data_IF_592100071381
#
_entry.id   IF_592100071381
#
_cell.length_a   1.000
_cell.length_b   1.000
_cell.length_c   1.000
_cell.angle_alpha   90.00
_cell.angle_beta   90.00
_cell.angle_gamma   90.00
#
_symmetry.space_group_name_H-M   'P 1'
#
loop_
_entity.id
_entity.type
_entity.pdbx_description
1 polymer ?
#
# COMPACT_ATOMS: atom_id res chain seq x y z
N UNK A 1 -15.35 -11.13 0.00
CA UNK A 1 -16.38 -12.81 -0.47
C UNK A 1 -15.49 -13.23 -1.67
N UNK A 2 -15.25 -14.34 -2.04
CA UNK A 2 -15.32 -15.19 -3.04
C UNK A 2 -16.38 -15.12 -3.69
N UNK A 3 -16.52 -15.21 -5.51
CA UNK A 3 -17.36 -15.33 -6.53
C UNK A 3 -18.37 -16.39 -5.64
N UNK A 4 -17.99 -17.15 -5.34
CA UNK A 4 -18.85 -18.25 -4.57
C UNK A 4 -19.74 -17.96 -3.54
N UNK A 5 -19.04 -17.25 -2.43
CA UNK A 5 -19.12 -16.34 -1.46
C UNK A 5 -20.49 -15.41 -1.87
N UNK A 6 -20.20 -14.35 -2.28
CA UNK A 6 -21.24 -13.31 -2.74
C UNK A 6 -22.42 -14.12 -3.71
N UNK A 7 -21.92 -15.07 -4.30
CA UNK A 7 -23.23 -16.16 -4.63
C UNK A 7 -24.32 -16.65 -3.85
N UNK A 8 -23.83 -17.32 -2.85
CA UNK A 8 -24.01 -18.34 -1.65
C UNK A 8 -24.75 -17.13 -1.01
N UNK A 9 -24.37 -15.92 -0.49
CA UNK A 9 -25.19 -14.63 0.00
C UNK A 9 -26.33 -14.48 -0.47
N UNK A 10 -26.04 -14.18 -2.10
CA UNK A 10 -27.26 -14.07 -2.77
C UNK A 10 -28.02 -14.73 -3.41
N UNK A 11 -27.80 -16.39 -3.04
CA UNK A 11 -28.46 -17.54 -2.67
C UNK A 11 -29.96 -17.78 -1.65
N UNK A 12 -28.99 -17.40 -0.56
CA UNK A 12 -29.52 -17.67 0.87
C UNK A 12 -30.93 -16.03 0.86
N UNK A 13 -30.23 -14.62 0.52
CA UNK A 13 -31.30 -14.06 0.39
C UNK A 13 -32.53 -14.18 -0.54
N UNK A 14 -32.02 -14.66 -1.79
CA UNK A 14 -33.00 -15.17 -2.88
C UNK A 14 -34.05 -16.15 -2.13
N UNK A 15 -33.46 -16.82 -1.48
CA UNK A 15 -33.95 -18.30 -1.04
C UNK A 15 -34.80 -17.63 0.46
N UNK A 16 -34.84 -16.66 1.09
CA UNK A 16 -35.14 -15.89 2.20
C UNK A 16 -36.35 -15.19 1.82
N UNK A 17 -35.94 -14.28 0.77
CA UNK A 17 -37.29 -13.89 -0.33
C UNK A 17 -38.29 -14.79 -0.51
N UNK A 18 -38.06 -15.74 -1.01
CA UNK A 18 -38.62 -16.88 -1.93
C UNK A 18 -39.78 -17.51 -0.65
N UNK A 19 -38.76 -17.75 0.40
CA UNK A 19 -39.36 -18.22 1.76
C UNK A 19 -40.73 -17.06 2.27
N UNK A 20 -40.81 -16.38 1.81
CA UNK A 20 -41.58 -15.15 2.63
C UNK A 20 -42.57 -14.72 1.86
N UNK A 21 -42.57 -15.29 0.34
CA UNK A 21 -43.42 -15.23 -0.46
C UNK A 21 -43.51 -13.93 -1.25
N UNK A 22 -42.60 -12.69 -1.35
CA UNK A 22 -42.62 -11.87 -1.81
C UNK A 22 -41.84 -11.76 -3.14
N UNK A 23 -42.50 -12.15 -4.18
CA UNK A 23 -42.32 -12.16 -5.39
C UNK A 23 -42.02 -10.75 -5.65
N UNK A 24 -42.26 -9.68 -5.42
CA UNK A 24 -41.46 -8.36 -5.69
C UNK A 24 -40.22 -7.75 -5.03
N UNK A 25 -39.91 -8.58 -4.35
CA UNK A 25 -38.44 -8.29 -3.71
C UNK A 25 -37.55 -9.20 -4.47
N UNK A 26 -37.53 -10.50 -4.94
CA UNK A 26 -37.28 -11.31 -5.72
C UNK A 26 -36.93 -10.86 -7.23
N UNK A 27 -38.23 -9.99 -7.74
CA UNK A 27 -37.81 -9.19 -8.84
C UNK A 27 -36.86 -8.08 -8.52
N UNK A 28 -37.37 -6.56 -7.16
CA UNK A 28 -36.33 -5.74 -7.31
C UNK A 28 -34.63 -6.73 -6.83
N UNK A 29 -34.63 -7.67 -5.82
CA UNK A 29 -33.51 -8.29 -5.68
C UNK A 29 -32.38 -8.63 -7.52
N UNK A 30 -33.56 -9.38 -8.50
CA UNK A 30 -32.94 -9.39 -9.65
C UNK A 30 -32.69 -8.87 -10.55
N UNK A 31 -33.63 -7.72 -10.35
CA UNK A 31 -33.23 -6.06 -11.00
C UNK A 31 -31.90 -5.38 -10.27
N UNK A 32 -31.63 -5.21 -9.44
CA UNK A 32 -29.71 -5.14 -8.40
C UNK A 32 -29.04 -5.81 -8.95
N UNK A 33 -29.31 -7.14 -9.20
CA UNK A 33 -28.31 -7.93 -9.63
C UNK A 33 -27.62 -7.95 -10.65
N UNK A 34 -28.75 -7.68 -11.70
CA UNK A 34 -28.81 -7.79 -12.97
C UNK A 34 -27.71 -6.09 -13.36
N UNK A 35 -28.21 -5.31 -12.63
CA UNK A 35 -27.95 -3.94 -12.75
C UNK A 35 -26.16 -3.68 -12.68
N UNK A 36 -26.02 -4.39 -10.93
CA UNK A 36 -24.58 -4.79 -10.59
C UNK A 36 -23.70 -6.01 -11.77
N UNK A 37 -23.96 -6.72 -12.36
CA UNK A 37 -23.25 -7.28 -13.15
C UNK A 37 -23.50 -6.58 -14.88
N UNK A 38 -24.34 -5.81 -15.18
CA UNK A 38 -23.91 -5.03 -16.57
C UNK A 38 -23.34 -3.55 -16.09
N UNK A 39 -23.18 -3.15 -14.74
CA UNK A 39 -22.14 -2.41 -14.57
C UNK A 39 -20.25 -2.94 -14.18
N UNK A 40 -20.63 -4.12 -13.72
CA UNK A 40 -19.55 -5.04 -13.73
C UNK A 40 -18.75 -5.33 -15.36
N UNK A 41 -19.96 -6.05 -15.94
CA UNK A 41 -19.00 -6.42 -17.66
C UNK A 41 -18.70 -4.47 -18.14
N UNK A 42 -19.74 -3.88 -18.38
CA UNK A 42 -19.29 -2.72 -18.29
C UNK A 42 -17.95 -1.69 -17.97
N UNK A 43 -17.46 -1.74 -17.04
CA UNK A 43 -16.31 -1.50 -16.62
C UNK A 43 -15.36 -2.55 -16.36
N UNK A 44 -15.29 -4.30 -16.82
CA UNK A 44 -14.15 -5.29 -17.69
C UNK A 44 -14.34 -4.31 -18.96
N UNK A 45 -15.04 -4.05 -19.64
CA UNK A 45 -15.13 -3.00 -21.68
C UNK A 45 -14.16 -2.04 -21.12
N UNK A 46 -13.60 -1.72 -19.91
CA UNK A 46 -12.39 -0.76 -19.72
C UNK A 46 -11.32 -1.19 -20.06
N UNK A 47 -10.47 -1.59 -21.59
CA UNK A 47 -9.05 -2.44 -21.40
C UNK A 47 -8.31 -0.79 -21.00
N UNK A 48 -7.31 -1.28 -20.35
CA UNK A 48 -6.25 -0.97 -19.89
C UNK A 48 -5.51 -0.97 -20.97
N UNK A 49 -5.23 0.10 -21.99
CA UNK A 49 -4.15 -0.13 -22.84
C UNK A 49 -2.45 0.11 -22.70
N UNK A 50 -2.02 -0.90 -22.16
CA UNK A 50 -0.25 -0.85 -21.85
C UNK A 50 0.14 -0.68 -22.91
N UNK A 51 1.02 -0.38 -23.54
CA UNK A 51 2.07 -0.54 -24.24
C UNK A 51 2.64 -1.79 -24.32
N UNK A 52 2.55 -2.36 -25.62
CA UNK A 52 3.26 -4.00 -25.44
C UNK A 52 5.14 -3.55 -24.78
N UNK A 53 5.35 -4.54 -24.20
CA UNK A 53 7.45 -4.30 -23.55
C UNK A 53 7.95 -4.70 -24.47
N UNK A 54 8.76 -3.90 -24.59
CA UNK A 54 9.89 -3.75 -26.10
C UNK A 54 10.55 -5.31 -26.08
N UNK A 55 11.92 -5.29 -27.04
CA UNK A 55 12.00 -6.65 -26.97
C UNK A 55 13.53 -6.93 -26.19
N UNK A 56 13.48 -7.94 -26.10
CA UNK A 56 14.78 -8.52 -25.57
C UNK A 56 16.16 -7.05 -25.55
N UNK A 57 16.84 -6.50 -24.78
CA UNK A 57 18.76 -6.17 -24.54
C UNK A 57 19.12 -7.01 -23.93
N UNK A 58 20.73 -6.64 -24.07
CA UNK A 58 21.84 -7.28 -23.55
C UNK A 58 21.80 -7.92 -21.71
N UNK A 59 21.21 -6.76 -21.51
CA UNK A 59 20.73 -6.76 -19.71
C UNK A 59 19.34 -7.96 -19.79
N UNK A 60 18.50 -8.16 -20.74
CA UNK A 60 17.59 -9.21 -20.61
C UNK A 60 16.20 -8.05 -21.20
N UNK A 61 14.70 -8.84 -20.87
CA UNK A 61 13.86 -8.66 -20.86
C UNK A 61 12.69 -8.67 -19.49
N UNK A 62 11.93 -7.38 -19.26
CA UNK A 62 10.74 -8.01 -18.37
C UNK A 62 9.32 -7.34 -18.70
N UNK A 63 8.21 -7.73 -17.98
CA UNK A 63 6.54 -7.87 -18.54
C UNK A 63 6.18 -7.47 -17.81
N UNK A 64 4.90 -6.64 -17.49
CA UNK A 64 4.04 -6.87 -16.52
C UNK A 64 2.67 -7.08 -17.05
N UNK A 65 2.57 -8.64 -15.99
CA UNK A 65 1.31 -8.77 -16.50
C UNK A 65 0.13 -7.58 -15.70
N UNK A 66 -0.67 -7.22 -16.25
CA UNK A 66 -1.91 -6.63 -15.89
C UNK A 66 -3.08 -7.19 -14.91
N UNK A 67 -2.93 -8.59 -15.56
CA UNK A 67 -4.63 -9.02 -14.22
C UNK A 67 -4.05 -9.27 -13.02
N UNK A 68 -2.36 -9.24 -12.70
CA UNK A 68 -2.17 -9.17 -11.30
C UNK A 68 -1.64 -7.76 -10.98
N UNK A 69 -1.64 -6.47 -11.79
CA UNK A 69 -0.77 -5.70 -11.72
C UNK A 69 -0.83 -4.34 -9.88
N UNK A 70 -2.26 -4.43 -9.48
CA UNK A 70 -3.06 -3.88 -8.93
C UNK A 70 -2.32 -2.13 -8.44
N UNK A 71 -1.61 -1.43 -8.98
CA UNK A 71 -1.09 -0.04 -9.49
C UNK A 71 0.01 0.54 -8.07
N UNK A 72 0.22 -0.66 -7.21
CA UNK A 72 0.64 -0.22 -6.25
C UNK A 72 2.10 1.18 -6.33
N UNK A 73 2.88 1.04 -7.38
CA UNK A 73 4.30 1.77 -8.09
C UNK A 73 5.00 1.30 -7.27
N UNK A 74 5.58 0.52 -6.66
CA UNK A 74 6.82 0.38 -6.18
C UNK A 74 7.84 -0.35 -7.41
N UNK A 75 7.50 -0.13 -8.41
CA UNK A 75 8.30 -0.88 -9.79
C UNK A 75 9.05 0.75 -10.22
N UNK A 76 7.80 1.64 -10.51
CA UNK A 76 8.11 2.99 -10.46
C UNK A 76 9.15 3.75 -9.76
N UNK A 77 8.76 3.01 -8.06
CA UNK A 77 9.94 3.89 -7.13
C UNK A 77 11.60 3.00 -7.76
N UNK A 78 11.04 1.88 -7.78
CA UNK A 78 12.79 1.30 -7.47
C UNK A 78 13.60 1.52 -9.24
N UNK A 79 12.61 1.78 -10.37
CA UNK A 79 13.33 1.66 -11.24
C UNK A 79 12.29 2.55 -12.38
N UNK A 80 13.00 3.96 -12.08
CA UNK A 80 11.33 4.95 -13.00
C UNK A 80 12.02 5.08 -14.37
N UNK A 81 13.34 4.96 -14.84
CA UNK A 81 13.83 4.74 -16.12
C UNK A 81 13.07 3.25 -17.02
N UNK A 82 12.50 2.24 -16.49
CA UNK A 82 12.04 1.10 -17.06
C UNK A 82 11.03 1.04 -16.86
N UNK A 83 10.19 1.34 -15.59
CA UNK A 83 8.90 1.30 -15.87
C UNK A 83 7.67 2.46 -15.66
N UNK A 84 6.89 2.73 -16.17
CA UNK A 84 6.31 3.56 -16.90
C UNK A 84 4.36 3.54 -15.88
N UNK A 85 3.85 4.57 -15.78
CA UNK A 85 2.21 4.72 -15.29
C UNK A 85 1.51 4.57 -16.37
N UNK A 86 0.76 3.62 -16.64
CA UNK A 86 -0.67 3.86 -17.29
C UNK A 86 -1.71 4.57 -16.79
N UNK A 87 -2.88 4.06 -17.31
CA UNK A 87 -4.17 4.69 -16.61
C UNK A 87 -4.70 3.68 -14.78
N UNK A 88 -5.24 3.92 -14.18
CA UNK A 88 -6.11 3.22 -13.23
C UNK A 88 -4.36 3.20 -11.93
N UNK A 89 -3.16 3.55 -12.18
CA UNK A 89 -2.20 3.12 -11.95
C UNK A 89 -1.28 2.46 -12.29
N UNK A 90 -1.37 1.35 -12.98
CA UNK A 90 -1.15 0.06 -13.45
C UNK A 90 0.37 0.32 -14.08
N UNK A 91 1.37 -0.35 -13.92
CA UNK A 91 2.63 -0.51 -14.28
C UNK A 91 2.65 -0.76 -16.06
N UNK A 92 3.83 -0.49 -16.74
CA UNK A 92 4.05 -0.70 -17.79
C UNK A 92 5.97 -0.66 -17.78
N UNK A 93 6.37 -1.63 -19.20
CA UNK A 93 7.54 -1.39 -19.76
C UNK A 93 7.69 -0.57 -20.55
N UNK A 94 8.33 0.90 -20.44
CA UNK A 94 8.94 1.99 -20.79
C UNK A 94 10.06 1.62 -22.03
N UNK A 95 11.04 0.86 -21.49
CA UNK A 95 12.16 0.53 -22.05
C UNK A 95 12.87 -1.05 -21.07
N UNK A 96 13.44 -1.57 -21.88
CA UNK A 96 14.16 -2.73 -21.47
C UNK A 96 15.37 -1.97 -20.81
N UNK A 97 15.66 -2.43 -19.26
CA UNK A 97 16.75 -2.40 -18.86
C UNK A 97 18.31 -2.51 -19.86
N UNK A 98 19.08 -1.30 -19.73
CA UNK A 98 19.97 -1.08 -20.85
C UNK A 98 21.37 -0.99 -20.40
N UNK A 99 20.85 -0.81 -19.33
CA UNK A 99 22.92 0.03 -18.51
C UNK A 99 22.73 -1.17 -17.02
N UNK A 100 23.86 -1.54 -16.46
CA UNK A 100 24.07 -2.12 -15.02
C UNK A 100 23.04 -1.50 -13.69
N UNK A 101 23.23 -0.26 -13.62
CA UNK A 101 22.10 0.33 -12.92
C UNK A 101 21.32 0.21 -13.35
N UNK A 102 19.98 0.27 -14.20
CA UNK A 102 19.00 0.02 -14.31
C UNK A 102 18.78 -1.80 -14.61
N UNK A 103 19.73 -2.54 -14.69
CA UNK A 103 19.60 -3.79 -14.37
C UNK A 103 19.43 -3.83 -13.00
N UNK A 104 20.17 -3.57 -11.66
CA UNK A 104 20.13 -4.01 -10.52
C UNK A 104 18.89 -3.31 -10.38
N UNK A 105 18.41 -1.77 -10.28
CA UNK A 105 17.15 -1.52 -9.70
C UNK A 105 15.68 -2.40 -10.25
N UNK A 106 16.05 -2.77 -11.76
CA UNK A 106 14.97 -3.94 -12.16
C UNK A 106 14.77 -4.70 -11.77
N UNK A 107 15.98 -5.84 -11.04
CA UNK A 107 15.78 -6.65 -10.15
C UNK A 107 15.06 -6.30 -8.80
N UNK A 108 15.25 -5.41 -8.07
CA UNK A 108 14.95 -4.61 -7.00
C UNK A 108 13.03 -4.66 -7.03
N UNK A 109 12.91 -4.09 -8.55
CA UNK A 109 11.41 -3.77 -8.91
C UNK A 109 10.93 -4.97 -9.24
N UNK A 110 11.36 -6.07 -9.67
CA UNK A 110 10.42 -7.49 -9.72
C UNK A 110 10.40 -8.21 -8.33
N UNK A 111 11.29 -7.84 -7.46
CA UNK A 111 11.76 -8.49 -5.99
C UNK A 111 10.67 -7.61 -5.02
N UNK A 112 10.67 -6.12 -5.50
CA UNK A 112 9.52 -5.55 -4.95
C UNK A 112 7.74 -5.34 -4.88
N UNK A 113 7.73 -6.44 -6.08
CA UNK A 113 5.88 -6.39 -6.67
C UNK A 113 5.17 -7.39 -5.94
N UNK A 114 4.65 -7.16 -4.31
CA UNK A 114 3.92 -8.38 -4.22
C UNK A 114 2.79 -9.26 -5.09
N UNK A 115 2.14 -8.73 -5.51
CA UNK A 115 1.35 -9.45 -6.51
C UNK A 115 1.95 -10.24 -7.54
N UNK A 116 3.24 -10.36 -7.75
CA UNK A 116 4.41 -10.88 -8.27
C UNK A 116 4.08 -10.42 -10.06
N UNK A 117 3.58 -9.66 -10.50
CA UNK A 117 3.13 -8.46 -11.42
C UNK A 117 4.16 -8.26 -12.58
N UNK A 118 5.59 -8.49 -12.20
CA UNK A 118 6.19 -8.09 -12.91
C UNK A 118 7.48 -9.67 -12.79
N UNK A 119 7.75 -9.47 -13.68
CA UNK A 119 8.83 -10.83 -13.59
C UNK A 119 9.73 -10.88 -15.07
N UNK A 120 11.17 -11.37 -15.77
CA UNK A 120 11.85 -11.48 -16.54
C UNK A 120 10.97 -12.50 -17.22
N UNK A 121 11.02 -12.21 -18.38
CA UNK A 121 10.64 -13.05 -20.12
C UNK A 121 11.76 -13.42 -20.58
N UNK A 122 13.53 -12.73 -20.67
CA UNK A 122 14.45 -13.00 -20.64
C UNK A 122 15.44 -12.60 -19.13
N UNK A 123 16.09 -13.53 -18.81
CA UNK A 123 16.69 -13.00 -17.77
C UNK A 123 18.61 -14.07 -18.38
N UNK A 124 19.89 -13.24 -18.84
CA UNK A 124 20.81 -13.83 -19.47
C UNK A 124 21.44 -14.85 -18.54
N UNK A 125 21.78 -15.88 -18.92
CA UNK A 125 22.32 -17.00 -17.75
C UNK A 125 23.64 -16.34 -17.09
N UNK A 126 24.99 -15.48 -18.00
CA UNK A 126 25.97 -14.97 -17.21
C UNK A 126 25.16 -13.86 -15.92
N UNK A 127 23.73 -12.95 -16.43
CA UNK A 127 23.37 -12.18 -15.13
C UNK A 127 22.66 -12.94 -14.11
N UNK A 128 21.87 -14.37 -14.30
CA UNK A 128 21.08 -14.98 -12.93
C UNK A 128 21.78 -15.75 -12.31
N UNK A 129 23.28 -15.62 -12.15
CA UNK A 129 23.83 -15.91 -11.13
C UNK A 129 24.83 -14.86 -10.61
N UNK A 130 24.19 -14.13 -10.80
CA UNK A 130 24.74 -12.66 -10.11
C UNK A 130 23.55 -12.78 -8.83
N UNK A 131 23.50 -12.93 -7.90
CA UNK A 131 22.82 -12.82 -6.68
C UNK A 131 23.35 -12.07 -5.49
N UNK A 132 23.58 -11.09 -5.57
CA UNK A 132 23.49 -10.05 -4.24
C UNK A 132 22.50 -9.96 -3.66
N UNK A 133 23.22 -9.94 -2.02
CA UNK A 133 22.30 -9.55 -1.06
C UNK A 133 21.86 -8.65 -0.59
N UNK A 134 21.82 -7.63 -1.72
CA UNK A 134 21.25 -6.37 -1.65
C UNK A 134 20.48 -5.80 -3.05
N UNK A 135 20.02 -6.59 -3.21
CA UNK A 135 18.91 -6.77 -4.14
C UNK A 135 17.59 -6.59 -4.13
N UNK A 136 17.27 -5.47 -3.09
CA UNK A 136 15.83 -5.43 -2.87
C UNK A 136 15.78 -4.19 -2.43
N UNK A 137 15.64 -4.42 -0.80
CA UNK A 137 15.73 -3.62 0.41
C UNK A 137 16.47 -3.76 1.43
N UNK A 138 16.97 -3.02 2.16
CA UNK A 138 16.26 -1.72 2.68
C UNK A 138 16.75 -0.42 1.58
N UNK A 139 16.40 0.11 1.25
CA UNK A 139 17.09 1.69 0.07
C UNK A 139 17.18 2.48 1.15
N UNK A 140 18.00 3.31 1.21
CA UNK A 140 18.56 4.61 1.39
C UNK A 140 17.96 5.51 0.91
N UNK A 141 16.72 6.55 1.18
CA UNK A 141 16.36 7.38 0.78
C UNK A 141 16.31 8.83 1.08
N UNK A 142 16.57 9.22 2.18
CA UNK A 142 17.63 10.61 2.52
C UNK A 142 18.08 10.20 4.28
N UNK A 143 19.31 11.35 4.48
CA UNK A 143 19.84 11.19 5.76
C UNK A 143 20.99 12.43 5.63
N UNK A 144 20.53 12.73 7.36
CA UNK A 144 21.28 13.77 8.08
C UNK A 144 21.82 14.16 8.84
N UNK A 145 21.48 15.33 9.62
CA UNK A 145 22.43 14.86 10.92
C UNK A 145 21.49 14.05 12.38
N UNK A 146 22.29 13.24 12.65
CA UNK A 146 21.68 12.23 13.72
C UNK A 146 20.64 11.39 13.07
N UNK A 147 20.33 11.43 11.54
CA UNK A 147 19.46 10.31 11.14
C UNK A 147 19.82 9.54 9.53
N UNK A 148 19.50 8.49 9.40
CA UNK A 148 19.05 7.82 8.30
C UNK A 148 17.61 7.37 7.77
N UNK A 149 17.29 7.71 6.87
CA UNK A 149 15.81 7.50 6.28
C UNK A 149 15.81 6.16 5.22
N UNK A 150 15.44 5.11 5.72
CA UNK A 150 15.11 3.83 4.63
C UNK A 150 13.56 3.77 4.30
N UNK A 151 13.63 3.06 2.67
CA UNK A 151 12.39 2.57 2.45
C UNK A 151 12.92 0.73 2.64
N UNK A 152 11.84 0.30 3.67
CA UNK A 152 11.95 -1.01 3.89
C UNK A 152 11.28 -2.37 2.75
N UNK A 153 11.24 -1.65 1.63
CA UNK A 153 9.82 -2.30 0.95
C UNK A 153 8.30 -2.20 1.08
N UNK A 154 7.82 -3.31 -0.01
CA UNK A 154 6.23 -3.73 0.26
C UNK A 154 6.19 -5.36 1.03
N UNK A 155 5.23 -5.02 1.87
CA UNK A 155 4.75 -6.55 2.74
C UNK A 155 4.24 -7.42 1.15
N UNK A 156 4.47 -8.69 1.40
CA UNK A 156 4.59 -9.45 0.90
C UNK A 156 2.97 -9.97 0.20
N UNK A 157 1.79 -9.21 1.53
CA UNK A 157 0.99 -9.81 1.07
C UNK A 157 -0.44 -8.62 0.17
N UNK A 158 -1.66 -8.86 -0.41
CA UNK A 158 -2.43 -8.76 -1.48
C UNK A 158 -2.67 -7.04 -2.02
N UNK A 159 -2.13 -6.54 -0.60
CA UNK A 159 -2.27 -5.07 -1.09
C UNK A 159 -1.38 -4.35 -1.09
N UNK A 160 -0.12 -5.12 -0.11
CA UNK A 160 1.39 -4.61 -0.28
C UNK A 160 2.04 -2.95 -0.19
N UNK A 161 2.47 -2.35 1.32
CA UNK A 161 2.53 -1.32 1.33
C UNK A 161 3.97 -0.91 1.80
N UNK A 162 4.17 0.43 0.97
CA UNK A 162 6.00 0.97 1.12
C UNK A 162 6.28 1.03 2.98
N UNK A 163 6.97 0.28 3.27
CA UNK A 163 7.19 0.62 4.77
C UNK A 163 8.60 1.28 4.74
N UNK A 164 8.56 2.17 6.28
CA UNK A 164 9.78 3.35 6.06
C UNK A 164 10.39 2.71 7.26
N UNK A 165 11.56 3.14 7.92
CA UNK A 165 12.36 2.99 9.15
C UNK A 165 12.98 5.10 9.30
N UNK A 166 13.07 4.77 9.84
CA UNK A 166 14.06 6.49 10.53
C UNK A 166 14.60 5.96 11.48
N UNK A 167 16.13 5.53 11.14
CA UNK A 167 17.21 5.43 12.22
C UNK A 167 17.37 6.73 12.56
N UNK A 168 17.33 6.51 13.97
CA UNK A 168 17.45 7.97 14.56
C UNK A 168 18.70 7.75 15.90
N UNK A 169 19.94 8.94 16.11
CA UNK A 169 21.03 8.44 16.96
C UNK A 169 20.29 8.59 17.90
N UNK A 170 20.68 8.01 19.46
CA UNK A 170 20.15 8.17 20.71
C UNK A 170 19.06 8.24 21.00
N UNK A 171 17.34 8.08 20.22
CA UNK A 171 16.24 8.50 20.59
C UNK A 171 15.19 6.88 19.88
N UNK A 172 16.03 6.21 19.16
CA UNK A 172 15.32 4.97 18.94
C UNK A 172 14.29 5.21 17.82
N UNK A 173 14.57 3.98 16.76
CA UNK A 173 14.42 3.88 16.25
C UNK A 173 13.04 4.05 15.33
N UNK A 174 11.98 5.10 14.80
CA UNK A 174 10.58 4.52 14.32
C UNK A 174 10.16 4.05 12.69
N UNK A 175 9.57 2.92 12.97
CA UNK A 175 8.59 2.20 11.53
C UNK A 175 7.54 3.11 11.83
N UNK A 176 7.38 3.78 9.94
CA UNK A 176 6.19 3.78 9.50
C UNK A 176 5.44 3.04 8.47
N UNK A 177 4.53 2.18 9.08
CA UNK A 177 3.61 1.38 8.32
C UNK A 177 4.32 -0.47 8.90
N UNK A 178 3.90 -1.75 9.19
CA UNK A 178 4.82 -2.50 9.51
C UNK A 178 5.20 -3.42 8.04
N UNK A 179 7.17 -3.29 8.06
CA UNK A 179 7.87 -3.69 6.70
C UNK A 179 7.82 -5.41 6.47
N UNK A 180 8.00 -5.84 5.23
CA UNK A 180 8.16 -7.02 4.99
C UNK A 180 8.92 -8.12 5.96
N UNK A 181 8.71 -8.97 6.40
CA UNK A 181 9.03 -9.92 7.31
C UNK A 181 10.40 -10.80 6.72
N UNK A 182 10.88 -10.34 5.13
CA UNK A 182 11.97 -10.89 5.12
C UNK A 182 13.18 -11.29 6.18
N UNK A 183 14.19 -12.04 5.80
CA UNK A 183 14.93 -12.43 6.89
C UNK A 183 16.42 -10.95 6.77
N UNK A 184 16.05 -10.57 5.41
CA UNK A 184 17.16 -9.31 5.26
C UNK A 184 16.80 -7.85 6.02
N UNK A 185 15.54 -7.71 5.75
CA UNK A 185 15.15 -6.38 6.34
C UNK A 185 14.68 -6.68 8.42
N UNK A 186 14.67 -7.86 8.65
CA UNK A 186 14.38 -8.02 9.96
C UNK A 186 16.05 -7.79 10.41
N UNK A 187 16.77 -8.71 9.91
CA UNK A 187 18.62 -8.54 10.37
C UNK A 187 19.15 -6.85 10.21
N UNK A 188 18.64 -6.37 9.21
CA UNK A 188 19.12 -4.97 8.82
C UNK A 188 18.43 -4.38 9.89
N UNK A 189 17.11 -4.20 10.52
CA UNK A 189 16.48 -3.63 11.79
C UNK A 189 16.73 -3.92 12.73
N UNK A 190 17.14 -5.08 12.80
CA UNK A 190 18.08 -5.35 14.32
C UNK A 190 19.18 -5.05 14.42
N UNK A 191 20.10 -4.55 13.27
CA UNK A 191 21.89 -4.53 13.60
C UNK A 191 21.63 -2.70 13.89
N UNK A 192 20.25 -2.22 13.44
CA UNK A 192 20.25 -0.84 13.52
C UNK A 192 19.55 -0.20 14.96
N UNK A 193 19.81 -1.30 15.97
CA UNK A 193 18.74 -1.20 17.19
C UNK A 193 17.36 -1.48 17.13
N UNK A 194 16.95 -1.84 16.35
CA UNK A 194 15.02 -2.32 16.33
C UNK A 194 14.57 -1.53 16.18
N UNK A 195 12.89 -1.48 16.53
CA UNK A 195 12.05 -0.15 16.31
C UNK A 195 11.83 -0.10 17.59
N UNK A 196 11.71 1.22 18.18
CA UNK A 196 10.97 1.84 19.36
C UNK A 196 9.61 2.15 19.04
N UNK A 197 9.03 2.89 18.22
CA UNK A 197 7.73 2.87 17.75
C UNK A 197 7.35 2.61 16.73
N UNK A 198 6.23 1.46 16.45
CA UNK A 198 5.80 1.34 14.73
C UNK A 198 4.62 1.99 15.04
N UNK A 199 4.36 3.55 13.57
CA UNK A 199 3.27 3.97 13.76
C UNK A 199 2.81 3.52 12.21
N UNK A 200 1.18 3.41 12.40
CA UNK A 200 0.45 2.48 11.61
C UNK A 200 -0.73 3.86 11.45
N UNK A 201 -0.80 4.48 10.03
CA UNK A 201 -0.83 5.29 9.55
C UNK A 201 -2.70 5.49 9.82
N UNK A 202 -3.35 4.13 8.77
CA UNK A 202 -4.38 3.63 8.99
C UNK A 202 -4.64 2.18 8.78
N UNK A 203 -6.16 2.13 9.02
CA UNK A 203 -6.47 0.35 8.95
C UNK A 203 -5.99 -0.39 8.02
N UNK A 204 -5.94 0.15 7.06
CA UNK A 204 -5.86 -0.49 6.04
C UNK A 204 -4.13 -1.49 5.76
N UNK A 205 -3.79 -0.59 6.70
CA UNK A 205 -2.10 -1.23 7.03
C UNK A 205 -1.64 -1.75 7.66
N UNK A 206 -2.24 -2.27 8.90
CA UNK A 206 -2.14 -2.97 9.96
C UNK A 206 -1.32 -4.12 9.82
N UNK A 207 -1.21 -5.42 8.95
CA UNK A 207 -1.02 -6.43 8.78
C UNK A 207 0.78 -6.50 8.97
N UNK A 208 0.87 -7.57 10.11
CA UNK A 208 2.57 -7.61 10.45
C UNK A 208 2.86 -6.34 11.32
N UNK A 209 2.15 -6.00 11.93
CA UNK A 209 2.45 -5.02 13.13
C UNK A 209 3.00 -6.01 14.29
N UNK A 210 2.19 -6.50 14.68
CA UNK A 210 2.15 -8.01 15.68
C UNK A 210 3.77 -8.47 15.76
N UNK A 211 4.14 -9.07 14.32
CA UNK A 211 5.58 -9.67 13.95
C UNK A 211 6.48 -8.58 14.51
N UNK A 212 6.24 -7.53 14.06
CA UNK A 212 7.86 -6.26 14.48
C UNK A 212 7.18 -6.13 16.30
N UNK A 213 6.14 -6.14 16.38
CA UNK A 213 5.90 -5.98 18.19
C UNK A 213 6.63 -7.19 18.62
N UNK A 214 6.44 -7.99 18.44
CA UNK A 214 7.22 -9.66 18.99
C UNK A 214 8.48 -9.32 18.89
N UNK A 215 9.37 -8.82 17.38
CA UNK A 215 10.66 -9.26 17.00
C UNK A 215 11.37 -7.94 18.41
N UNK A 216 10.63 -6.99 18.56
CA UNK A 216 11.22 -5.33 18.41
C UNK A 216 11.32 -5.23 19.81
N UNK A 217 10.25 -5.23 20.88
CA UNK A 217 9.22 -4.50 21.62
C UNK A 217 8.66 -3.11 21.26
N UNK A 218 8.51 -2.74 20.07
CA UNK A 218 8.04 -1.74 19.55
C UNK A 218 6.72 -1.40 20.00
N UNK A 219 6.65 -0.18 20.47
CA UNK A 219 4.60 0.38 20.86
C UNK A 219 4.62 1.24 19.76
N UNK A 220 3.32 0.20 19.85
CA UNK A 220 2.47 0.70 18.28
C UNK A 220 1.46 1.59 18.25
N UNK A 221 1.41 2.41 17.68
CA UNK A 221 0.96 3.68 17.58
C UNK A 221 -0.38 3.62 16.49
N UNK A 222 -1.31 4.49 16.72
CA UNK A 222 -2.82 4.70 15.69
C UNK A 222 -3.36 5.34 16.22
N UNK A 223 -4.29 6.02 15.72
CA UNK A 223 -5.06 6.84 15.99
C UNK A 223 -6.67 6.15 16.25
N UNK A 224 -6.98 6.21 17.49
CA UNK A 224 -8.86 5.65 17.91
C UNK A 224 -9.32 5.66 17.07
N UNK A 225 -9.62 6.39 15.96
CA UNK A 225 -11.02 6.22 14.79
C UNK A 225 -10.18 5.27 13.96
N UNK A 226 -9.22 5.01 13.99
CA UNK A 226 -8.94 3.63 12.80
C UNK A 226 -8.94 2.15 13.75
N UNK A 227 -9.61 2.41 15.21
CA UNK A 227 -10.09 1.00 15.76
C UNK A 227 -10.85 -0.47 15.13
N UNK A 228 -9.84 -1.10 14.99
CA UNK A 228 -10.35 -2.57 14.31
C UNK A 228 -9.93 -3.84 15.34
N UNK A 229 -11.18 -4.06 15.96
CA UNK A 229 -10.99 -5.15 17.08
C UNK A 229 -10.95 -6.60 17.00
N UNK A 230 -11.45 -6.81 15.62
CA UNK A 230 -11.65 -8.15 14.64
C UNK A 230 -10.53 -8.19 13.66
N UNK A 231 -9.50 -9.28 13.46
CA UNK A 231 -9.26 -9.48 11.80
C UNK A 231 -9.94 -9.52 10.88
N UNK A 232 -10.09 -8.45 9.80
CA UNK A 232 -11.05 -9.03 8.72
C UNK A 232 -10.13 -8.93 7.67
N UNK A 233 -10.47 -9.57 6.61
CA UNK A 233 -9.93 -9.99 5.70
C UNK A 233 -8.31 -10.15 5.95
N UNK A 234 -8.14 -8.89 5.09
CA UNK A 234 -6.31 -8.95 5.09
C UNK A 234 -6.02 -7.81 6.72
N UNK A 235 -6.69 -7.18 7.14
CA UNK A 235 -6.36 -6.19 7.77
C UNK A 235 -6.73 -7.23 9.37
N UNK A 236 -5.52 -6.46 9.99
CA UNK A 236 -5.40 -7.44 11.26
C UNK A 236 -5.46 -6.61 12.53
N UNK A 237 -6.18 -6.85 13.75
CA UNK A 237 -6.88 -6.45 14.73
C UNK A 237 -5.82 -5.86 15.25
N UNK A 238 -6.01 -4.59 15.74
CA UNK A 238 -5.67 -3.75 16.11
C UNK A 238 -5.79 -3.41 17.83
N UNK A 239 -6.35 -4.56 18.64
CA UNK A 239 -6.92 -5.03 19.64
C UNK A 239 -5.48 -5.07 20.48
N UNK A 240 -5.45 -4.60 21.50
CA UNK A 240 -4.61 -4.59 22.59
C UNK A 240 -2.90 -3.53 22.06
N UNK A 241 -3.21 -2.48 21.26
CA UNK A 241 -2.25 -1.46 20.90
C UNK A 241 -1.73 -0.43 22.02
N UNK A 242 -0.90 -0.38 22.27
CA UNK A 242 0.23 0.29 22.97
C UNK A 242 -0.06 2.02 23.57
N UNK A 243 -0.48 2.27 22.20
CA UNK A 243 -0.93 3.99 22.06
C UNK A 243 -2.14 4.37 21.16
N UNK A 244 -2.59 4.77 21.42
CA UNK A 244 -3.90 5.42 21.01
C UNK A 244 -3.76 7.47 20.68
N UNK A 245 -3.54 7.53 19.77
CA UNK A 245 -3.68 9.37 19.21
C UNK A 245 -5.13 9.37 19.30
N UNK A 246 -5.26 10.81 19.97
CA UNK A 246 -6.83 10.88 20.00
C UNK A 246 -6.90 12.65 19.84
N UNK A 247 -8.02 12.90 19.24
CA UNK A 247 -8.61 14.51 19.49
C UNK A 247 -8.64 14.64 17.93
N UNK A 248 -8.98 16.02 17.51
CA UNK A 248 -9.43 16.16 16.08
C UNK A 248 -8.68 17.24 15.77
N UNK A 249 -7.15 17.42 16.63
CA UNK A 249 -6.36 18.26 16.53
C UNK A 249 -5.43 17.84 15.14
N UNK A 250 -4.82 18.88 14.57
CA UNK A 250 -3.99 18.19 13.00
C UNK A 250 -2.87 17.70 13.77
N UNK A 251 -2.37 17.89 14.45
CA UNK A 251 -1.13 17.67 15.61
C UNK A 251 -1.10 17.16 16.39
N UNK A 252 -0.52 15.36 16.74
CA UNK A 252 -0.18 15.03 17.87
C UNK A 252 1.30 14.49 17.74
N UNK A 253 1.96 14.13 18.73
CA UNK A 253 3.40 13.90 19.29
C UNK A 253 3.30 12.27 19.48
N UNK A 254 4.68 11.59 19.16
CA UNK A 254 4.95 10.22 20.35
C UNK A 254 4.91 10.30 21.25
N UNK A 255 4.71 9.24 22.20
CA UNK A 255 4.41 8.91 23.76
C UNK A 255 5.98 9.48 24.20
N UNK A 256 6.80 9.58 23.75
CA UNK A 256 7.92 10.53 24.67
C UNK A 256 8.16 11.94 24.25
N UNK A 257 7.23 12.42 23.19
CA UNK A 257 7.07 13.21 23.33
C UNK A 257 7.96 14.29 22.23
N UNK A 258 8.71 13.42 21.21
CA UNK A 258 9.69 14.00 20.11
C UNK A 258 9.50 14.65 19.59
N UNK A 259 9.71 15.97 19.40
CA UNK A 259 9.41 17.00 18.62
C UNK A 259 9.68 17.07 17.23
N UNK A 260 10.68 16.28 16.90
CA UNK A 260 10.84 15.41 15.40
C UNK A 260 10.08 15.31 14.89
N UNK A 261 9.30 14.46 15.40
CA UNK A 261 8.16 13.92 14.83
C UNK A 261 6.85 13.83 15.13
N UNK A 262 6.71 14.35 13.97
CA UNK A 262 4.83 15.39 14.09
C UNK A 262 3.71 13.74 13.45
N UNK A 263 2.87 13.76 14.49
CA UNK A 263 1.99 12.64 13.67
C UNK A 263 0.52 13.61 13.34
N UNK A 264 0.29 13.33 12.33
CA UNK A 264 -0.25 14.88 11.69
C UNK A 264 -1.91 13.84 11.25
N UNK A 265 -2.69 14.82 11.99
CA UNK A 265 -4.24 13.98 11.56
C UNK A 265 -5.06 14.63 10.14
N UNK A 266 -4.68 13.67 9.10
CA UNK A 266 -5.11 14.18 7.57
C UNK A 266 -6.37 12.91 7.37
N UNK A 267 -7.69 13.14 8.30
CA UNK A 267 -9.12 12.43 7.80
C UNK A 267 -9.28 12.77 6.17
N UNK A 268 -9.68 11.42 5.84
CA UNK A 268 -10.83 11.37 4.58
C UNK A 268 -10.31 10.35 3.95
N UNK A 269 -9.37 9.70 3.42
CA UNK A 269 -9.11 8.42 3.25
C UNK A 269 -9.50 7.53 4.42
N UNK A 270 -9.59 7.91 5.78
CA UNK A 270 -9.99 6.91 6.60
C UNK A 270 -10.49 8.21 8.05
N UNK A 271 -10.89 7.46 8.89
CA UNK A 271 -11.67 9.23 9.87
C UNK A 271 -10.43 9.02 10.70
N UNK A 272 -9.31 8.28 10.68
CA UNK A 272 -8.26 8.84 12.00
C UNK A 272 -6.81 8.51 10.95
N UNK A 273 -7.21 8.33 9.58
CA UNK A 273 -5.43 8.84 8.98
C UNK A 273 -4.52 9.81 9.68
N UNK A 274 -3.20 9.26 9.48
CA UNK A 274 -2.13 10.00 10.10
C UNK A 274 -1.13 10.24 8.79
N UNK A 275 -1.02 11.07 8.53
CA UNK A 275 0.71 11.51 8.13
C UNK A 275 1.62 11.67 9.38
N UNK A 276 3.13 10.97 8.94
CA UNK A 276 4.04 11.05 9.83
C UNK A 276 4.92 11.79 9.52
N UNK A 277 5.40 13.10 9.91
CA UNK A 277 6.18 14.69 9.36
C UNK A 277 6.88 14.36 10.56
N UNK A 278 8.74 14.07 9.42
CA UNK A 278 10.03 14.05 10.24
C UNK A 278 10.31 15.32 10.06
N UNK A 279 11.39 15.90 10.83
CA UNK A 279 12.54 17.38 11.02
C UNK A 279 12.01 18.34 9.77
N UNK A 280 10.28 18.62 9.78
CA UNK A 280 9.86 19.43 8.88
C UNK A 280 10.48 19.31 7.39
N UNK A 281 10.94 17.53 6.95
CA UNK A 281 11.19 17.16 5.91
C UNK A 281 10.46 16.37 5.03
N UNK A 282 10.52 15.14 5.24
CA UNK A 282 9.96 14.04 5.50
C UNK A 282 8.32 13.56 5.53
N UNK A 283 7.79 13.34 4.67
CA UNK A 283 6.56 13.45 4.80
C UNK A 283 5.87 12.32 4.51
N UNK A 284 5.31 11.27 5.38
CA UNK A 284 4.93 9.81 4.95
C UNK A 284 3.61 10.15 5.39
N UNK A 285 2.76 9.51 4.22
CA UNK A 285 1.64 9.92 3.64
C UNK A 285 0.42 8.76 4.10
N UNK A 286 0.86 7.07 4.22
CA UNK A 286 0.20 6.45 3.70
C UNK A 286 0.01 6.17 2.52
N UNK A 287 -1.75 6.74 2.56
CA UNK A 287 -2.88 6.30 1.66
C UNK A 287 -3.30 7.86 1.43
N UNK A 288 -2.95 9.09 2.25
CA UNK A 288 -3.57 10.07 1.74
C UNK A 288 -3.51 10.93 0.82
N UNK A 289 -2.22 10.39 -0.02
CA UNK A 289 -1.43 11.46 -1.39
C UNK A 289 -0.30 10.80 -1.71
N UNK A 290 -0.23 10.26 -3.20
CA UNK A 290 0.48 9.93 -4.02
C UNK A 290 1.38 10.40 -5.37
N UNK A 291 2.51 10.98 -5.72
CA UNK A 291 2.67 11.27 -7.40
C UNK A 291 2.57 10.84 -8.21
N UNK A 292 1.74 11.02 -8.93
CA UNK A 292 1.63 10.25 -10.28
C UNK A 292 2.42 11.46 -11.35
N UNK A 293 3.00 10.40 -11.67
CA UNK A 293 4.05 10.79 -13.53
C UNK A 293 2.95 10.81 -14.73
N UNK A 294 2.28 10.15 -14.51
CA UNK A 294 1.12 10.16 -15.32
C UNK A 294 0.64 11.98 -15.87
N UNK A 295 0.11 12.35 -14.59
CA UNK A 295 -0.80 13.81 -14.23
C UNK A 295 -0.08 14.81 -14.06
N UNK A 296 1.77 14.48 -13.61
CA UNK A 296 2.70 15.37 -13.13
C UNK A 296 2.07 16.00 -12.12
N UNK A 297 1.63 15.24 -11.22
CA UNK A 297 1.37 16.43 -9.78
C UNK A 297 1.00 14.97 -8.73
N UNK A 298 0.90 15.50 -7.68
CA UNK A 298 0.34 14.95 -6.37
C UNK A 298 -0.96 14.91 -6.35
N UNK A 299 -1.93 13.84 -5.90
CA UNK A 299 -3.13 13.47 -6.20
C UNK A 299 -3.14 12.51 -4.53
N UNK A 300 -5.13 12.78 -4.73
CA UNK A 300 -5.48 11.84 -3.94
C UNK A 300 -6.17 10.87 -4.83
N UNK A 301 -6.59 9.53 -4.49
CA UNK A 301 -6.74 8.38 -4.77
C UNK A 301 -8.66 7.92 -4.29
N UNK A 302 -9.02 8.58 -5.65
CA UNK A 302 -11.25 8.69 -4.91
C UNK A 302 -11.40 7.48 -4.63
N UNK A 303 -10.70 6.90 -5.58
CA UNK A 303 -11.40 4.92 -5.27
C UNK A 303 -11.16 4.22 -4.30
N UNK A 304 -10.46 4.80 -3.39
CA UNK A 304 -9.80 4.28 -1.74
C UNK A 304 -10.09 5.08 -0.77
N UNK A 305 -10.64 6.09 -1.34
CA UNK A 305 -11.72 7.12 -0.15
C UNK A 305 -12.36 6.65 0.38
N UNK A 306 -12.37 5.85 1.30
CA UNK A 306 -13.32 5.57 2.58
C UNK A 306 -14.45 5.93 3.81
N UNK A 307 -13.91 7.44 3.68
CA UNK A 307 -14.18 7.88 4.34
C UNK A 307 -15.02 8.84 3.87
N UNK A 308 -14.66 10.23 3.41
CA UNK A 308 -14.86 11.42 2.67
C UNK A 308 -13.91 12.33 2.35
N UNK A 309 -14.70 12.46 0.50
CA UNK A 309 -13.48 12.54 -0.04
C UNK A 309 -13.17 14.80 0.19
N UNK A 310 -14.33 15.46 0.57
CA UNK A 310 -14.21 16.81 0.47
C UNK A 310 -13.33 17.02 1.83
N UNK A 311 -13.16 15.86 3.20
CA UNK A 311 -12.20 16.01 4.34
C UNK A 311 -10.96 15.40 3.63
N UNK A 312 -10.89 14.54 2.98
CA UNK A 312 -9.37 13.90 2.27
C UNK A 312 -8.88 15.27 1.68
N UNK A 313 -9.80 16.68 0.83
CA UNK A 313 -9.52 17.57 0.03
C UNK A 313 -8.96 19.14 1.03
N UNK A 314 -9.86 18.85 2.47
CA UNK A 314 -9.39 19.80 3.10
C UNK A 314 -8.28 19.44 4.30
N UNK A 315 -7.96 18.03 4.66
CA UNK A 315 -6.20 17.81 4.88
C UNK A 315 -5.50 18.08 3.92
N UNK A 316 -5.59 17.89 2.96
CA UNK A 316 -4.69 17.96 2.02
C UNK A 316 -4.04 19.26 1.67
N UNK A 317 -5.01 20.37 1.44
CA UNK A 317 -5.07 22.18 1.86
C UNK A 317 -4.29 22.30 3.17
N UNK A 318 -4.85 21.81 4.41
CA UNK A 318 -4.19 21.75 5.73
C UNK A 318 -2.75 21.31 5.51
N UNK A 319 -2.23 20.58 5.00
CA UNK A 319 -0.65 20.06 4.65
C UNK A 319 -0.05 21.59 4.47
N UNK A 320 -0.42 22.75 4.07
CA UNK A 320 -0.04 23.53 3.33
C UNK A 320 0.85 24.57 4.48
N UNK A 321 0.09 24.15 5.87
CA UNK A 321 0.97 25.00 6.73
C UNK A 321 1.71 23.87 7.35
N UNK A 322 2.64 23.04 6.86
CA UNK A 322 4.17 22.28 7.40
C UNK A 322 4.75 22.75 6.38
N UNK A 323 6.07 22.57 6.78
CA UNK A 323 7.72 22.54 5.64
C UNK A 323 7.66 21.64 5.51
N UNK A 324 7.56 20.70 3.97
CA UNK A 324 8.40 19.53 3.95
C UNK A 324 8.59 19.23 2.02
N UNK A 325 9.98 18.62 2.24
CA UNK A 325 10.69 18.36 0.49
C UNK A 325 9.95 17.27 0.00
N UNK A 326 9.72 15.99 0.83
CA UNK A 326 9.29 14.73 0.67
C UNK A 326 7.97 14.14 0.52
N UNK A 327 7.38 13.51 -0.25
CA UNK A 327 6.06 13.10 -0.33
C UNK A 327 6.46 11.67 -0.01
N UNK A 328 6.31 10.75 0.67
CA UNK A 328 6.25 9.58 0.77
C UNK A 328 5.15 8.32 1.11
N UNK A 329 4.32 7.76 0.37
CA UNK A 329 3.00 7.10 0.35
C UNK A 329 3.43 5.80 0.45
N UNK A 330 2.59 5.07 1.38
CA UNK A 330 2.02 3.62 0.98
C UNK A 330 2.07 2.81 -0.28
N UNK A 331 1.41 3.63 -0.81
CA UNK A 331 1.05 3.39 -2.34
C UNK A 331 0.61 4.46 -3.05
N UNK A 332 1.80 3.83 -4.48
CA UNK A 332 1.80 5.30 -5.80
C UNK A 332 3.34 5.72 -5.75
N UNK A 333 3.62 6.80 -6.23
CA UNK A 333 4.94 7.16 -6.36
C UNK A 333 5.68 8.11 -5.24
N UNK A 334 7.21 8.43 -5.42
CA UNK A 334 7.24 9.03 -3.78
C UNK A 334 7.71 10.59 -4.77
N UNK A 335 7.75 11.33 -4.28
CA UNK A 335 7.88 13.12 -5.02
C UNK A 335 8.74 13.40 -4.25
N UNK A 336 9.88 14.50 -4.42
CA UNK A 336 10.93 15.30 -3.70
C UNK A 336 10.59 16.60 -4.61
N UNK A 337 10.16 17.38 -3.87
CA UNK A 337 10.04 19.35 -4.43
C UNK A 337 11.36 19.68 -4.07
N UNK A 338 11.74 20.31 -5.32
CA UNK A 338 13.31 21.48 -5.25
C UNK A 338 12.89 22.25 -4.15
N UNK A 339 11.66 22.35 -3.58
CA UNK A 339 11.72 23.61 -1.86
C UNK A 339 10.63 23.39 -1.79
N UNK A 340 10.16 23.88 -0.50
CA UNK A 340 8.80 24.44 -0.02
C UNK A 340 7.60 24.88 -1.10
N UNK A 341 8.30 26.28 -1.14
CA UNK A 341 7.48 26.62 -2.32
C UNK A 341 6.85 25.66 -3.45
N UNK A 342 7.55 24.60 -4.09
CA UNK A 342 7.14 23.85 -4.65
C UNK A 342 6.17 22.81 -4.66
N UNK A 343 6.57 22.54 -3.14
CA UNK A 343 6.09 21.27 -2.69
C UNK A 343 4.55 22.09 -2.60
N UNK A 344 4.53 23.28 -1.97
CA UNK A 344 3.20 24.31 -2.05
C UNK A 344 2.20 23.87 -2.83
N UNK A 345 2.92 24.55 -3.89
CA UNK A 345 2.18 24.59 -5.38
C UNK A 345 1.67 23.23 -6.00
N UNK A 346 2.23 22.45 -5.58
CA UNK A 346 1.94 20.67 -6.04
C UNK A 346 0.81 20.42 -4.70
N UNK A 347 0.99 20.64 -4.02
CA UNK A 347 -0.66 19.98 -2.91
C UNK A 347 -1.68 21.80 -3.36
N UNK A 348 -1.26 22.27 -4.02
CA UNK A 348 -2.24 23.66 -4.85
C UNK A 348 -3.04 22.84 -5.78
N UNK A 349 -1.86 21.91 -6.84
CA UNK A 349 -2.01 21.46 -7.76
C UNK A 349 -3.19 20.27 -7.59
N UNK A 350 -2.66 19.01 -6.88
CA UNK A 350 -3.57 18.37 -6.12
C UNK A 350 -4.81 18.23 -5.64
N UNK A 351 -4.96 19.64 -5.37
CA UNK A 351 -6.90 20.19 -4.51
C UNK A 351 -7.47 20.47 -5.92
N UNK A 352 -6.97 21.29 -6.78
CA UNK A 352 -7.47 21.76 -8.02
C UNK A 352 -7.76 20.69 -9.04
N UNK A 353 -6.82 19.38 -9.17
CA UNK A 353 -6.89 18.57 -9.77
C UNK A 353 -8.04 16.96 -9.30
N UNK A 354 -7.83 17.12 -8.08
CA UNK A 354 -9.08 16.20 -6.90
C UNK A 354 -10.65 16.76 -6.85
N UNK A 355 -10.44 18.17 -6.75
CA UNK A 355 -11.68 18.85 -7.08
C UNK A 355 -12.24 18.83 -8.06
N UNK A 356 -12.01 18.29 -9.20
CA UNK A 356 -12.61 18.16 -10.76
C UNK A 356 -13.50 17.32 -10.60
N UNK A 357 -13.22 16.59 -10.20
CA UNK A 357 -13.81 15.15 -10.26
C UNK A 357 -14.86 15.19 -9.93
N UNK A 358 -16.00 14.64 -10.28
CA UNK A 358 -17.46 14.97 -9.77
C UNK A 358 -17.88 13.76 -9.41
N UNK A 359 -18.74 13.64 -7.99
CA UNK A 359 -19.46 12.00 -7.24
C UNK A 359 -19.51 11.40 -8.15
N UNK A 360 -19.36 10.26 -8.39
CA UNK A 360 -19.82 9.09 -8.92
C UNK A 360 -19.84 8.86 -10.49
N UNK A 361 -18.56 9.46 -11.47
CA UNK A 361 -18.24 9.68 -12.06
C UNK A 361 -16.66 9.17 -12.63
N UNK A 362 -16.15 8.85 -11.99
CA UNK A 362 -14.81 9.07 -11.75
C UNK A 362 -14.29 7.32 -12.26
N UNK A 363 -13.45 7.28 -13.03
CA UNK A 363 -12.46 5.51 -13.24
C UNK A 363 -11.99 4.87 -12.00
N UNK A 364 -12.39 3.95 -11.67
CA UNK A 364 -11.91 3.20 -10.66
C UNK A 364 -10.73 2.13 -10.75
N UNK A 365 -9.79 2.35 -10.01
CA UNK A 365 -8.47 1.36 -10.37
C UNK A 365 -8.64 0.25 -10.04
N UNK A 366 -9.90 -0.31 -9.37
CA UNK A 366 -10.35 -1.42 -9.50
C UNK A 366 -11.39 -1.73 -9.46
N UNK A 367 -11.90 -2.48 -10.40
CA UNK A 367 -13.49 -3.28 -10.73
C UNK A 367 -13.88 -3.76 -9.20
N UNK A 368 -14.85 -4.08 -9.05
CA UNK A 368 -16.27 -4.93 -7.57
C UNK A 368 -15.15 -5.94 -7.69
N UNK A 369 -14.62 -6.88 -8.51
CA UNK A 369 -13.92 -7.82 -8.41
C UNK A 369 -12.12 -7.65 -8.40
N UNK A 370 -11.47 -6.90 -8.89
CA UNK A 370 -9.79 -6.49 -8.64
C UNK A 370 -9.87 -6.09 -6.89
N UNK A 371 -10.80 -5.63 -6.46
CA UNK A 371 -10.48 -5.34 -4.68
C UNK A 371 -11.05 -6.57 -4.04
N UNK A 372 -11.85 -7.29 -4.72
CA UNK A 372 -12.63 -8.82 -4.01
C UNK A 372 -11.41 -9.78 -4.29
N UNK A 373 -11.00 -9.88 -5.76
CA UNK A 373 -9.55 -10.63 -6.26
C UNK A 373 -8.12 -10.52 -5.20
N UNK A 374 -7.98 -9.31 -5.48
CA UNK A 374 -6.76 -8.86 -4.14
C UNK A 374 -6.76 -9.75 -2.85
N UNK A 375 -8.33 -9.37 -2.33
CA UNK A 375 -8.49 -9.29 -1.00
C UNK A 375 -8.43 -11.09 -0.55
N UNK A 376 -8.97 -12.01 -2.03
CA UNK A 376 -9.43 -13.34 -1.48
C UNK A 376 -8.74 -14.96 -2.04
N UNK A 377 -7.43 -14.04 -3.22
CA UNK A 377 -6.32 -15.13 -3.66
C UNK A 377 -5.26 -15.68 -2.67
N UNK A 378 -5.17 -15.66 -1.25
CA UNK A 378 -4.30 -16.15 -1.29
C UNK A 378 -5.10 -17.37 -0.04
N UNK A 379 -5.08 -18.29 0.04
CA UNK A 379 -4.90 -19.60 1.14
C UNK A 379 -3.98 -18.92 1.90
N UNK A 380 -4.47 -19.11 3.14
CA UNK A 380 -3.45 -19.47 4.06
C UNK A 380 -2.48 -20.81 3.93
N UNK A 381 -1.14 -20.54 4.11
CA UNK A 381 -0.41 -21.76 4.10
C UNK A 381 -0.91 -22.68 5.24
N UNK A 382 -1.67 -23.83 5.16
CA UNK A 382 -1.74 -24.87 5.74
C UNK A 382 -0.48 -25.56 6.73
N UNK A 383 -0.46 -25.04 8.06
CA UNK A 383 0.28 -25.62 8.88
C UNK A 383 0.47 -27.24 8.48
N UNK A 384 1.70 -28.18 8.14
CA UNK A 384 1.76 -29.64 7.78
C UNK A 384 0.62 -29.81 9.39
N UNK A 385 -0.28 -30.96 9.05
CA UNK A 385 -0.82 -31.56 9.82
C UNK A 385 -0.11 -32.36 11.09
N UNK A 386 -0.09 -31.66 12.41
CA UNK A 386 0.61 -32.86 13.28
C UNK A 386 0.07 -34.38 13.03
N UNK A 387 0.87 -35.22 12.67
CA UNK A 387 0.25 -36.61 12.36
C UNK A 387 0.08 -36.69 14.39
N UNK A 388 -0.99 -36.82 14.97
CA UNK A 388 -1.27 -37.52 16.38
C UNK A 388 -0.90 -39.08 16.12
N UNK A 389 0.55 -39.15 16.56
CA UNK A 389 1.31 -40.32 17.28
C UNK A 389 0.71 -40.70 18.24
N UNK A 390 -1.06 -41.06 18.23
CA UNK A 390 -1.66 -42.04 18.86
C UNK A 390 -1.47 -43.03 18.48
N UNK A 391 -0.06 -44.28 18.71
CA UNK A 391 0.10 -45.34 19.04
C UNK A 391 1.00 -45.73 20.26
N UNK A 392 0.20 -46.19 21.06
CA UNK A 392 1.32 -46.80 22.34
C UNK A 392 -0.35 -47.54 23.31
N UNK A 393 -0.48 -49.04 23.01
CA UNK A 393 -1.19 -49.47 23.81
C UNK A 393 -1.06 -49.44 25.37
N UNK A 394 -1.76 -49.11 26.31
CA UNK A 394 -1.98 -49.36 27.79
C UNK A 394 -1.43 -50.88 27.84
N UNK A 395 -0.55 -51.30 28.58
CA UNK A 395 -0.66 -52.36 29.77
C UNK A 395 0.60 -51.49 31.00
#
# INVERSE_FOLDING_TARGET
>A
MSSESADKHWRYAALAAAALGTSSALVYLGSKWRAAKREEEKLMEYKILTPAAPPAGEFGAVDVNLDLCCGLGCCRNACPSVFGEAALFRAYVKKQPSTREEFIQTRRAVKSCPPKAIHWTKLPAGLMKETSEWEGFPELIDSGDGYEFYCLGAVTHTLGTESYLIVREGRGNVMVEPASHTKQVVDFVMQRGGVKYLVLTHRDHTKGHSFWRMQTGCKRVLHSDEMCYLSVGPFESTYGLEHWVRGKGPVSSLPDGDPDVKLIHTPGHTKGHLCVLYKDRLLMTGDHLCYSHRVKSLMCIRAVCWDNWRTQLESVKMLKQFSFLWVLPSHGQRYKAPSVSAMRGQLDQCVRLCSAYPPGKEPTPFGPNDVTKSFYRHRPYDPPSAESDEDSPVQ
#
